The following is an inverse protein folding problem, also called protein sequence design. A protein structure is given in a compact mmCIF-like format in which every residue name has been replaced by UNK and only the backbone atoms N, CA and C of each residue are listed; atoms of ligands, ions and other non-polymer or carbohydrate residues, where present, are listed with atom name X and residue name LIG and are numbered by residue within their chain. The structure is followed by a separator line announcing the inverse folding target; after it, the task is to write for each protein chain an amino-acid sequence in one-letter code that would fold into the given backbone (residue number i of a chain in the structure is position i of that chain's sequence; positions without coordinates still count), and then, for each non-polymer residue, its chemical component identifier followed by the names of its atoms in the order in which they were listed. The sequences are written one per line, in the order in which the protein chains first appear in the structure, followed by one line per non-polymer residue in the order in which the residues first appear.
data_IF_557697936385
#
_entry.id   IF_557697936385
#
_cell.length_a   1.000
_cell.length_b   1.000
_cell.length_c   1.000
_cell.angle_alpha   90.00
_cell.angle_beta   90.00
_cell.angle_gamma   90.00
#
_symmetry.space_group_name_H-M   'P 1'
#
loop_
_entity.id
_entity.type
_entity.pdbx_description
1 polymer ?
#
# COMPACT_ATOMS: atom_id res chain seq x y z
N UNK A 1 -7.90 -11.83 24.01
CA UNK A 1 -6.89 -11.44 23.06
C UNK A 1 -7.23 -10.40 21.69
N UNK A 2 -6.90 -9.13 21.59
CA UNK A 2 -7.25 -8.51 20.95
C UNK A 2 -7.65 -9.02 19.14
N UNK A 3 -7.69 -8.94 18.27
CA UNK A 3 -7.54 -9.59 17.42
C UNK A 3 -6.13 -9.01 16.46
N UNK A 4 -5.33 -9.63 16.15
CA UNK A 4 -3.73 -8.77 15.27
C UNK A 4 -4.31 -7.57 14.19
N UNK A 5 -3.66 -6.71 14.68
CA UNK A 5 -3.97 -5.18 13.78
C UNK A 5 -3.37 -5.59 12.68
N UNK A 6 -4.00 -4.83 11.69
CA UNK A 6 -3.21 -5.30 9.85
C UNK A 6 -2.21 -3.63 9.87
N UNK A 7 -1.02 -4.09 9.65
CA UNK A 7 -0.44 -3.42 8.76
C UNK A 7 -0.80 -2.76 7.75
N UNK A 8 -0.27 -1.36 7.26
CA UNK A 8 -0.54 -0.48 6.12
C UNK A 8 1.18 -0.06 5.55
N UNK A 9 1.44 -0.63 4.67
CA UNK A 9 2.22 0.23 3.88
C UNK A 9 2.07 0.98 2.72
N UNK A 10 2.18 2.12 2.87
CA UNK A 10 1.55 3.24 2.28
C UNK A 10 2.69 4.22 1.57
N UNK A 11 2.69 4.04 0.42
CA UNK A 11 3.81 4.98 -0.52
C UNK A 11 3.61 5.13 -2.28
N UNK A 12 4.42 5.60 -2.43
CA UNK A 12 4.37 6.03 -4.26
C UNK A 12 4.72 4.47 -5.05
N UNK A 13 4.17 3.70 -5.23
CA UNK A 13 4.51 2.83 -6.10
C UNK A 13 5.19 2.76 -7.69
N UNK A 14 4.78 3.95 -8.07
CA UNK A 14 5.09 4.21 -9.50
C UNK A 14 6.38 4.62 -9.09
N UNK A 15 7.10 5.13 -8.03
CA UNK A 15 8.83 5.20 -7.54
C UNK A 15 9.65 4.23 -7.14
N UNK A 16 8.33 3.79 -5.88
CA UNK A 16 9.12 3.22 -4.75
C UNK A 16 8.54 1.75 -4.50
N UNK A 17 8.01 0.86 -5.49
CA UNK A 17 7.39 -0.54 -5.15
C UNK A 17 8.49 -1.42 -4.74
N UNK A 18 9.91 -1.21 -5.01
CA UNK A 18 10.79 -2.42 -4.80
C UNK A 18 10.89 -1.88 -2.97
N UNK A 19 10.96 -0.43 -2.87
CA UNK A 19 11.46 -0.81 -1.16
C UNK A 19 10.12 -1.06 -0.80
N UNK A 20 8.73 -0.35 -1.10
CA UNK A 20 7.77 -0.64 -0.06
C UNK A 20 7.32 -2.12 -0.12
N UNK A 21 7.90 -3.01 -1.23
CA UNK A 21 7.53 -4.41 -1.28
C UNK A 21 8.17 -5.22 -0.08
N UNK A 22 9.50 -4.28 -0.13
CA UNK A 22 10.38 -5.31 0.80
C UNK A 22 10.42 -5.00 1.72
N UNK A 23 9.60 -3.88 2.70
CA UNK A 23 9.00 -3.03 3.46
C UNK A 23 8.16 -4.33 4.40
N UNK A 24 7.04 -4.67 3.00
CA UNK A 24 6.02 -5.10 3.12
C UNK A 24 6.32 -7.13 3.36
N UNK A 25 7.45 -6.98 2.99
CA UNK A 25 7.94 -8.56 2.55
C UNK A 25 8.44 -8.67 4.31
N UNK A 26 9.08 -7.59 5.22
CA UNK A 26 9.94 -7.74 6.30
C UNK A 26 8.69 -8.05 7.12
N UNK A 27 7.31 -7.31 7.06
CA UNK A 27 6.23 -7.38 8.31
C UNK A 27 5.50 -8.37 7.75
N UNK A 28 5.38 -9.21 7.08
CA UNK A 28 4.69 -10.52 6.67
C UNK A 28 5.74 -11.56 7.54
N UNK A 29 6.67 -11.52 7.15
CA UNK A 29 8.41 -12.64 7.73
C UNK A 29 8.12 -12.13 9.74
N UNK A 30 7.93 -11.23 9.87
CA UNK A 30 7.10 -10.78 11.23
C UNK A 30 5.90 -11.63 12.00
N UNK A 31 5.34 -12.23 11.23
CA UNK A 31 4.07 -12.38 11.53
C UNK A 31 2.82 -11.36 11.39
N UNK A 32 3.01 -10.51 10.80
CA UNK A 32 2.03 -9.07 10.84
C UNK A 32 0.90 -9.38 9.52
N UNK A 33 -0.21 -9.43 9.77
CA UNK A 33 -1.26 -9.39 8.34
C UNK A 33 -0.69 -7.51 7.51
N UNK A 34 -0.19 -7.53 6.34
CA UNK A 34 0.32 -6.48 5.63
C UNK A 34 -1.28 -6.14 4.15
N UNK A 35 -1.39 -4.82 4.46
CA UNK A 35 -2.08 -4.26 3.39
C UNK A 35 -1.20 -3.37 2.63
N UNK A 36 -0.84 -3.66 1.46
CA UNK A 36 -0.04 -2.16 0.87
C UNK A 36 -0.89 -1.14 0.09
N UNK A 37 -0.80 -0.12 0.22
CA UNK A 37 -1.26 0.66 -0.70
C UNK A 37 -0.63 1.90 -1.49
N UNK A 38 -1.27 2.57 -2.93
CA UNK A 38 -0.40 2.80 -3.33
C UNK A 38 -1.18 4.43 -3.05
N UNK A 39 -0.50 6.06 -3.17
CA UNK A 39 -0.60 7.09 -3.30
C UNK A 39 0.08 7.54 -4.24
N UNK A 40 0.79 7.20 -5.15
CA UNK A 40 1.58 7.31 -6.16
C UNK A 40 1.05 8.31 -7.11
N UNK A 41 1.06 9.20 -8.18
CA UNK A 41 0.60 10.16 -9.24
C UNK A 41 0.92 10.58 -9.85
N UNK A 42 2.05 9.58 -10.67
CA UNK A 42 2.56 10.07 -12.16
C UNK A 42 2.40 8.71 -12.85
N UNK A 43 2.05 7.75 -12.66
CA UNK A 43 2.09 6.52 -13.49
C UNK A 43 1.45 5.23 -12.72
N UNK A 44 0.09 4.84 -13.39
CA UNK A 44 0.00 3.58 -12.46
C UNK A 44 0.78 2.76 -12.30
N UNK A 45 0.50 2.22 -10.73
CA UNK A 45 1.40 1.15 -10.49
C UNK A 45 0.25 -0.12 -10.07
N UNK A 46 0.58 -1.34 -10.07
CA UNK A 46 -0.32 -2.92 -9.99
C UNK A 46 0.27 -3.65 -8.91
N UNK A 47 1.49 -3.41 -8.10
CA UNK A 47 2.09 -3.82 -6.99
C UNK A 47 1.54 -3.76 -5.79
N UNK A 48 0.65 -2.69 -5.36
CA UNK A 48 0.04 -2.69 -4.09
C UNK A 48 -1.24 -3.23 -4.19
N UNK A 49 -1.67 -3.51 -2.97
CA UNK A 49 -3.18 -4.04 -2.48
C UNK A 49 -4.60 -3.27 -3.35
N UNK A 50 -4.04 -1.67 -2.81
CA UNK A 50 -5.33 -0.69 -2.66
C UNK A 50 -4.25 0.08 -4.04
N UNK A 51 -5.05 0.45 -5.14
CA UNK A 51 -4.20 0.89 -6.24
C UNK A 51 -4.38 3.04 -6.12
N UNK A 52 -3.94 3.61 -6.50
CA UNK A 52 -3.76 5.04 -6.37
C UNK A 52 -5.44 5.66 -6.27
N UNK A 53 -5.86 5.15 -7.80
CA UNK A 53 -6.93 4.76 -8.36
C UNK A 53 -8.16 5.13 -7.25
N UNK A 54 -8.06 3.87 -6.58
CA UNK A 54 -9.13 3.27 -5.43
C UNK A 54 -8.81 4.47 -4.11
N UNK A 55 -7.74 4.82 -3.91
CA UNK A 55 -7.46 5.96 -3.03
C UNK A 55 -7.91 7.27 -3.58
N UNK A 56 -7.85 7.62 -4.53
CA UNK A 56 -8.24 9.26 -5.19
C UNK A 56 -10.12 8.66 -5.66
N UNK A 57 -10.79 8.05 -5.47
CA UNK A 57 -12.38 7.55 -5.59
C UNK A 57 -12.49 8.18 -4.53
N UNK A 58 -12.11 7.73 -3.25
CA UNK A 58 -12.34 8.08 -1.96
C UNK A 58 -12.54 9.56 -1.29
N UNK A 59 -11.42 10.46 -1.91
CA UNK A 59 -11.71 12.00 -1.59
C UNK A 59 -12.98 12.67 -2.71
N UNK A 60 -13.64 13.42 -1.80
CA UNK A 60 -14.32 14.14 -2.76
C UNK A 60 -14.20 14.75 -4.07
N UNK A 61 -13.21 15.68 -4.06
CA UNK A 61 -12.19 15.82 -5.45
C UNK A 61 -11.07 15.10 -5.70
N UNK A 62 -11.00 13.42 -5.36
CA UNK A 62 -9.99 12.63 -6.20
C UNK A 62 -10.09 12.48 -7.16
N UNK A 63 -9.59 11.61 -8.42
CA UNK A 63 -9.41 11.38 -9.43
C UNK A 63 -8.55 10.24 -9.40
#
# INVERSE_FOLDING_TARGET
MAAPGTAYVIGTFDTKAEELLYVAGLLRAAGLPVVTVDVGTKIPATEADVSAEAVAACHPDGR
#
